data_IF_548954831966
#
_entry.id   IF_548954831966
#
_cell.length_a   1.000
_cell.length_b   1.000
_cell.length_c   1.000
_cell.angle_alpha   90.00
_cell.angle_beta   90.00
_cell.angle_gamma   90.00
#
_symmetry.space_group_name_H-M   'P 1'
#
loop_
_entity.id
_entity.type
_entity.pdbx_description
1 polymer ?
#
# COMPACT_ATOMS: atom_id res chain seq x y z
N UNK A 1 -17.06 7.46 -2.81
CA UNK A 1 -16.80 8.42 -1.61
C UNK A 1 -15.61 9.27 -1.99
N UNK A 2 -15.30 9.97 -1.12
CA UNK A 2 -14.65 11.44 -1.33
C UNK A 2 -13.10 10.77 -0.92
N UNK A 3 -12.39 10.91 -1.18
CA UNK A 3 -10.56 10.81 -1.13
C UNK A 3 -9.95 11.66 -0.16
N UNK A 4 -9.39 11.22 1.23
CA UNK A 4 -9.14 11.57 2.19
C UNK A 4 -8.08 11.35 2.45
N UNK A 5 -7.27 11.50 3.72
CA UNK A 5 -6.47 10.72 3.95
C UNK A 5 -6.58 9.90 5.09
N UNK A 6 -7.36 9.71 5.78
CA UNK A 6 -7.99 8.76 6.79
C UNK A 6 -8.74 7.86 6.00
N UNK A 7 -8.63 7.68 4.31
CA UNK A 7 -8.63 6.74 3.72
C UNK A 7 -7.40 5.96 2.34
N UNK A 8 -6.39 6.82 2.94
CA UNK A 8 -5.05 6.52 1.87
C UNK A 8 -4.84 5.46 2.66
N UNK A 9 -3.60 4.67 1.69
CA UNK A 9 -3.44 3.34 1.95
C UNK A 9 -1.75 3.57 3.58
N UNK A 10 -0.99 4.94 2.77
CA UNK A 10 -0.18 5.78 3.53
C UNK A 10 -0.33 6.37 4.74
N UNK A 11 -1.75 6.51 5.53
CA UNK A 11 -1.86 7.39 6.20
C UNK A 11 -2.23 6.08 7.49
N UNK A 12 -1.30 6.47 8.45
CA UNK A 12 -1.77 6.53 9.84
C UNK A 12 -2.14 7.18 10.80
N UNK A 13 -3.11 6.52 11.54
CA UNK A 13 -4.04 6.93 12.48
C UNK A 13 -3.35 7.79 13.72
N UNK A 14 -2.27 6.86 13.90
CA UNK A 14 -1.27 7.62 14.98
C UNK A 14 -0.06 8.67 14.65
N UNK A 15 0.23 8.11 13.59
CA UNK A 15 1.79 8.48 12.86
C UNK A 15 1.16 9.66 11.73
N UNK A 16 0.23 9.70 11.21
CA UNK A 16 0.14 10.55 10.28
C UNK A 16 0.40 9.65 8.91
N UNK A 17 0.68 10.84 7.99
CA UNK A 17 0.85 10.50 6.63
C UNK A 17 2.57 10.26 6.60
N UNK A 18 2.66 8.99 6.43
CA UNK A 18 4.25 8.15 6.32
C UNK A 18 4.87 8.35 5.61
N UNK A 19 4.42 8.53 3.94
CA UNK A 19 4.85 9.81 2.96
C UNK A 19 5.63 11.37 3.34
N UNK A 20 5.19 11.45 4.63
CA UNK A 20 5.52 13.04 5.12
C UNK A 20 5.38 14.28 4.63
N UNK A 21 4.07 14.17 4.00
CA UNK A 21 3.31 15.46 3.16
C UNK A 21 3.04 16.17 4.23
N UNK A 22 3.39 16.85 5.08
CA UNK A 22 2.88 18.19 5.74
C UNK A 22 1.65 18.53 6.02
N UNK A 23 1.16 19.09 4.80
CA UNK A 23 -0.15 19.44 4.20
C UNK A 23 -1.44 18.47 4.88
N UNK A 24 -0.88 17.03 4.33
CA UNK A 24 -1.88 15.91 4.61
C UNK A 24 -1.45 15.08 5.75
N UNK A 25 -1.24 15.49 6.88
CA UNK A 25 -1.36 15.11 8.21
C UNK A 25 -2.89 15.02 8.95
N UNK A 26 -3.83 15.60 8.18
CA UNK A 26 -5.27 15.94 8.38
C UNK A 26 -5.95 14.68 7.72
N UNK A 27 -6.94 14.26 8.66
CA UNK A 27 -7.76 13.09 8.25
C UNK A 27 -8.53 13.22 7.06
N UNK A 28 -8.91 14.46 7.25
CA UNK A 28 -9.87 15.39 5.87
C UNK A 28 -8.94 15.97 4.50
N UNK A 29 -7.97 16.08 5.04
CA UNK A 29 -7.10 16.58 3.56
C UNK A 29 -6.78 15.82 2.28
N UNK A 30 -6.63 15.96 1.28
CA UNK A 30 -6.21 14.85 0.03
C UNK A 30 -5.09 15.64 -0.13
N UNK A 31 -3.85 14.34 -0.86
CA UNK A 31 -2.50 15.08 -1.01
C UNK A 31 -2.56 14.36 -2.52
N UNK A 32 -1.79 14.98 -3.86
CA UNK A 32 -1.70 14.26 -5.13
C UNK A 32 -1.03 12.79 -5.14
N UNK A 33 -0.58 12.17 -3.98
CA UNK A 33 -0.35 10.84 -3.69
C UNK A 33 -1.32 10.23 -3.30
N UNK A 34 -2.47 10.48 -3.68
CA UNK A 34 -3.39 9.96 -2.78
C UNK A 34 -3.69 9.02 -3.38
N UNK A 35 -3.60 7.49 -2.30
CA UNK A 35 -3.98 6.26 -2.99
C UNK A 35 -4.52 5.38 -2.19
N UNK A 36 -5.88 4.83 -2.23
CA UNK A 36 -6.93 4.07 -1.97
C UNK A 36 -6.23 2.51 -1.11
N UNK A 37 -6.30 1.87 -0.34
CA UNK A 37 -5.49 0.63 0.36
C UNK A 37 -6.26 -0.31 -1.03
N UNK A 38 -7.47 -0.18 -1.61
CA UNK A 38 -8.14 -1.64 -2.61
C UNK A 38 -7.06 -0.60 -4.45
N UNK A 39 -6.61 0.45 -4.33
CA UNK A 39 -5.65 0.73 -5.64
C UNK A 39 -4.53 0.13 -5.23
N UNK A 40 -4.12 0.46 -3.92
CA UNK A 40 -2.82 -0.36 -3.59
C UNK A 40 -2.78 -1.64 -3.98
N UNK A 41 -3.99 -2.37 -3.63
CA UNK A 41 -3.80 -3.79 -3.76
C UNK A 41 -3.83 -3.89 -5.08
N UNK A 42 -4.79 -3.37 -6.00
CA UNK A 42 -5.02 -3.73 -7.49
C UNK A 42 -3.65 -3.83 -7.80
N UNK A 43 -2.13 -2.36 -7.75
CA UNK A 43 -1.33 -1.83 -8.16
C UNK A 43 -0.21 -3.47 -7.68
N UNK A 44 -0.14 -3.95 -6.29
CA UNK A 44 0.51 -4.62 -6.19
C UNK A 44 0.17 -6.21 -7.12
N UNK A 45 -0.82 -6.56 -7.13
CA UNK A 45 -1.34 -7.73 -8.27
C UNK A 45 -0.99 -7.60 -9.61
N UNK A 46 -1.12 -6.43 -9.71
CA UNK A 46 -0.18 -6.09 -11.27
C UNK A 46 0.66 -6.53 -11.40
N UNK A 47 2.01 -5.63 -10.03
CA UNK A 47 3.36 -6.03 -9.81
C UNK A 47 3.76 -7.28 -9.89
N UNK A 48 2.90 -8.35 -9.43
CA UNK A 48 2.86 -9.84 -9.29
C UNK A 48 2.75 -10.54 -10.22
N UNK A 49 1.56 -10.26 -11.02
CA UNK A 49 1.87 -10.62 -12.90
C UNK A 49 2.68 -9.92 -13.55
N UNK A 50 3.16 -9.17 -13.19
CA UNK A 50 4.54 -8.75 -14.54
C UNK A 50 5.39 -9.20 -13.42
N UNK A 51 6.26 -9.50 -12.49
CA UNK A 51 7.42 -10.35 -12.57
C UNK A 51 7.31 -11.81 -12.67
N UNK A 52 6.06 -12.38 -12.34
CA UNK A 52 5.84 -13.73 -12.98
C UNK A 52 5.97 -14.11 -14.80
N UNK A 53 5.38 -12.81 -15.10
CA UNK A 53 5.61 -12.46 -16.82
C UNK A 53 7.52 -12.74 -17.17
N UNK A 54 8.26 -12.09 -16.04
CA UNK A 54 9.67 -11.81 -16.41
C UNK A 54 10.37 -13.04 -15.77
N UNK A 55 9.83 -14.28 -15.46
CA UNK A 55 10.29 -14.94 -14.64
C UNK A 55 11.23 -14.54 -13.08
N UNK A 56 10.66 -13.45 -12.36
CA UNK A 56 10.84 -12.72 -11.49
C UNK A 56 9.95 -14.19 -9.89
N UNK A 57 10.69 -14.52 -9.00
CA UNK A 57 9.98 -15.01 -8.45
C UNK A 57 8.65 -13.75 -7.54
N UNK A 58 7.68 -14.51 -6.73
CA UNK A 58 6.86 -13.33 -6.44
C UNK A 58 7.37 -12.86 -4.74
N UNK A 59 6.95 -11.36 -5.07
CA UNK A 59 7.55 -10.56 -3.75
C UNK A 59 8.04 -11.13 -2.89
N UNK A 60 9.06 -11.18 -1.86
CA UNK A 60 9.54 -11.43 -0.92
C UNK A 60 8.25 -10.57 0.00
N UNK A 61 7.30 -12.02 0.66
CA UNK A 61 6.65 -10.87 1.73
C UNK A 61 7.46 -10.17 2.39
N UNK A 62 7.01 -9.42 3.49
CA UNK A 62 7.52 -8.97 4.79
C UNK A 62 7.75 -10.18 5.58
N UNK A 63 8.39 -10.57 6.29
CA UNK A 63 8.49 -11.47 7.30
C UNK A 63 6.69 -11.84 8.09
N UNK A 64 6.00 -10.59 8.46
CA UNK A 64 4.75 -10.85 8.72
C UNK A 64 3.57 -11.23 8.09
N UNK A 65 4.24 -11.23 6.58
CA UNK A 65 2.86 -12.03 5.34
C UNK A 65 3.57 -13.76 5.24
N UNK A 66 4.25 -14.20 6.01
CA UNK A 66 4.56 -15.45 6.21
C UNK A 66 3.38 -16.11 6.66
N UNK A 67 2.29 -16.24 6.03
CA UNK A 67 1.18 -17.42 6.29
C UNK A 67 1.83 -18.46 6.73
N UNK A 68 1.12 -18.87 8.50
CA UNK A 68 2.31 -19.80 8.43
C UNK A 68 1.67 -21.42 8.17
N UNK A 69 3.17 -22.09 7.95
CA UNK A 69 2.83 -23.67 7.21
C UNK A 69 3.50 -23.55 5.79
N UNK A 70 3.73 -22.10 4.82
CA UNK A 70 4.57 -22.34 3.67
C UNK A 70 6.18 -21.84 4.22
N UNK A 71 6.68 -23.69 3.98
CA UNK A 71 8.32 -23.53 4.19
C UNK A 71 8.63 -23.90 2.53
N UNK A 72 9.49 -23.23 1.75
CA UNK A 72 9.70 -23.06 0.59
C UNK A 72 9.38 -24.30 -0.50
#
# INVERSE_FOLDING_TARGET
MKRTCANCCAYDARWGCINGIYDAAQPNACCAHHQTPAEFDADMQAIDRFRIRIGLPPRWGWPDDATPGVTP
#
